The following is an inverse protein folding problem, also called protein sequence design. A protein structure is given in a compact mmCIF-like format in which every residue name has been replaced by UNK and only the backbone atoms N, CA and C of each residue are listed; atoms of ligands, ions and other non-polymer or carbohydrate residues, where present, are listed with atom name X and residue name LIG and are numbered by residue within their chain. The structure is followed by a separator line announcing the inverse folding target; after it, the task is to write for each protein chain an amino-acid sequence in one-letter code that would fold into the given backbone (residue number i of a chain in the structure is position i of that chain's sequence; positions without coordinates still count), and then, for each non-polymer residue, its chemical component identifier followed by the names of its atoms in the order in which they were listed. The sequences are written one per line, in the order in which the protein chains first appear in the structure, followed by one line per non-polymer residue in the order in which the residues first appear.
data_IF_002325221016
#
_entry.id   IF_002325221016
#
_cell.length_a   1.000
_cell.length_b   1.000
_cell.length_c   1.000
_cell.angle_alpha   90.00
_cell.angle_beta   90.00
_cell.angle_gamma   90.00
#
_symmetry.space_group_name_H-M   'P 1'
#
loop_
_entity.id
_entity.type
_entity.pdbx_description
1 polymer ?
#
# COMPACT_ATOMS: atom_id res chain seq x y z
N UNK A 1 -13.73 12.39 -5.23
CA UNK A 1 -12.53 13.21 -4.31
C UNK A 1 -11.49 12.73 -3.23
N UNK A 2 -10.50 13.09 -3.13
CA UNK A 2 -9.54 12.62 -2.67
C UNK A 2 -9.91 12.83 -1.04
N UNK A 3 -9.76 12.23 0.13
CA UNK A 3 -10.15 11.56 1.17
C UNK A 3 -8.14 11.80 2.20
N UNK A 4 -8.79 12.70 2.75
CA UNK A 4 -7.64 13.07 4.02
C UNK A 4 -8.18 12.78 5.43
N UNK A 5 -7.16 12.55 6.10
CA UNK A 5 -7.75 12.04 7.35
C UNK A 5 -6.26 11.93 8.57
N UNK A 6 -6.53 12.65 9.80
CA UNK A 6 -5.79 12.81 10.74
C UNK A 6 -6.18 11.49 11.17
N UNK A 7 -5.00 10.88 12.06
CA UNK A 7 -4.86 9.94 13.09
C UNK A 7 -5.18 10.20 14.64
N UNK A 8 -6.05 10.46 15.55
CA UNK A 8 -5.99 10.63 16.05
C UNK A 8 -4.98 10.82 17.59
N UNK A 9 -4.22 11.51 18.26
CA UNK A 9 -2.82 11.17 19.24
C UNK A 9 -1.96 11.07 18.72
N UNK A 10 -1.82 10.89 17.37
CA UNK A 10 -0.50 9.80 16.84
C UNK A 10 0.66 10.93 15.88
N UNK A 11 -0.06 12.10 15.72
CA UNK A 11 1.22 12.85 14.94
C UNK A 11 1.01 12.34 13.14
N UNK A 12 -0.17 11.55 12.76
CA UNK A 12 -0.24 10.89 11.44
C UNK A 12 -1.40 11.60 11.20
N UNK A 13 -0.60 11.56 9.71
CA UNK A 13 -1.91 12.11 8.67
C UNK A 13 -2.14 11.63 7.06
N UNK A 14 -3.37 11.08 6.94
CA UNK A 14 -3.64 10.00 6.02
C UNK A 14 -3.46 10.56 4.68
N UNK A 15 -3.73 10.40 3.62
CA UNK A 15 -4.19 11.14 2.26
C UNK A 15 -4.36 9.25 1.25
N UNK A 16 -5.44 9.92 0.36
CA UNK A 16 -5.14 9.31 -0.65
C UNK A 16 -4.97 10.14 -2.18
N UNK A 17 -4.46 11.55 -2.11
CA UNK A 17 -4.40 12.35 -2.92
C UNK A 17 -3.31 12.10 -3.47
N UNK A 18 -3.34 11.90 -4.83
CA UNK A 18 -2.61 11.29 -5.86
C UNK A 18 -1.35 12.77 -6.16
N UNK A 19 -1.80 14.16 -5.84
CA UNK A 19 -0.60 15.00 -5.72
C UNK A 19 0.07 15.41 -4.78
N UNK A 20 -0.36 14.62 -3.63
CA UNK A 20 0.92 14.35 -2.04
C UNK A 20 1.61 13.31 -2.52
N UNK A 21 1.55 12.57 -3.50
CA UNK A 21 2.35 11.43 -3.69
C UNK A 21 3.81 11.66 -3.46
N UNK A 22 5.14 11.62 -3.03
CA UNK A 22 6.44 11.79 -3.36
C UNK A 22 6.74 10.42 -4.12
N UNK A 23 6.96 10.47 -5.33
CA UNK A 23 6.68 9.22 -6.44
C UNK A 23 8.37 8.94 -6.62
N UNK A 24 9.53 10.25 -6.39
CA UNK A 24 10.51 9.24 -6.40
C UNK A 24 11.20 9.08 -5.14
N UNK A 25 10.67 8.75 -3.70
CA UNK A 25 10.88 8.65 -2.73
C UNK A 25 9.99 7.29 -2.55
N UNK A 26 8.69 6.60 -3.10
CA UNK A 26 8.30 5.76 -3.12
C UNK A 26 8.80 4.85 -3.59
N UNK A 27 9.10 5.61 -5.24
CA UNK A 27 9.57 4.71 -6.19
C UNK A 27 11.15 4.44 -5.44
N UNK A 28 12.15 4.96 -5.22
CA UNK A 28 13.34 4.50 -4.40
C UNK A 28 13.39 3.58 -3.33
N UNK A 29 12.09 3.46 -2.47
CA UNK A 29 11.87 2.41 -1.33
C UNK A 29 11.52 1.05 -2.08
N UNK A 30 10.61 1.24 -2.94
CA UNK A 30 10.56 -0.28 -3.22
C UNK A 30 11.11 -0.68 -4.08
N UNK A 31 11.79 -0.09 -4.90
CA UNK A 31 12.48 -0.37 -6.46
C UNK A 31 13.95 -1.48 -5.55
N UNK A 32 14.28 -0.49 -4.55
CA UNK A 32 15.90 -0.86 -3.60
C UNK A 32 15.29 -1.25 -2.22
N UNK A 33 14.87 -1.41 -2.15
CA UNK A 33 14.82 -1.76 -0.08
C UNK A 33 13.77 -2.64 -0.30
N UNK A 34 12.66 -3.01 -0.60
CA UNK A 34 11.95 -4.39 -0.72
C UNK A 34 11.88 -5.50 -1.50
N UNK A 35 12.28 -6.22 -1.38
CA UNK A 35 12.74 -7.78 -1.68
C UNK A 35 11.30 -8.04 -3.13
N UNK A 36 10.37 -8.03 -3.06
CA UNK A 36 8.98 -7.77 -3.69
C UNK A 36 9.51 -6.79 -5.25
N UNK A 37 9.55 -5.77 -4.77
CA UNK A 37 9.58 -4.86 -6.21
C UNK A 37 10.96 -4.69 -6.53
N UNK A 38 11.88 -5.40 -6.09
CA UNK A 38 13.37 -4.91 -6.36
C UNK A 38 13.99 -4.92 -8.04
N UNK A 39 14.36 -3.57 -8.28
CA UNK A 39 14.74 -3.71 -9.89
C UNK A 39 13.51 -3.19 -10.65
N UNK A 40 12.47 -2.65 -9.92
CA UNK A 40 11.55 -2.27 -10.42
C UNK A 40 11.38 -1.11 -11.52
N UNK A 41 11.37 -0.98 -13.40
CA UNK A 41 12.18 -0.11 -13.54
C UNK A 41 10.98 1.30 -13.39
N UNK A 42 11.14 2.55 -14.02
CA UNK A 42 10.52 3.66 -12.98
C UNK A 42 9.26 4.04 -13.98
N UNK A 43 9.32 3.73 -15.56
CA UNK A 43 8.36 4.16 -15.97
C UNK A 43 6.88 2.86 -15.86
N UNK A 44 7.34 1.60 -15.11
CA UNK A 44 6.15 0.67 -14.68
C UNK A 44 5.66 1.08 -13.78
N UNK A 45 6.97 1.76 -12.74
CA UNK A 45 6.03 2.14 -11.51
C UNK A 45 5.17 3.75 -11.29
N UNK A 46 5.53 4.32 -12.54
CA UNK A 46 4.71 5.49 -12.97
C UNK A 46 3.35 5.08 -13.23
N UNK A 47 3.06 4.34 -14.54
CA UNK A 47 2.06 3.69 -14.81
C UNK A 47 0.90 2.60 -13.74
N UNK A 48 1.95 2.31 -12.64
CA UNK A 48 1.28 1.07 -12.11
C UNK A 48 0.64 2.18 -10.67
N UNK A 49 1.07 3.30 -10.36
CA UNK A 49 0.66 4.52 -9.53
C UNK A 49 -0.75 5.00 -9.82
N UNK A 50 -0.21 5.61 -11.31
CA UNK A 50 -1.36 6.00 -11.96
C UNK A 50 -2.67 5.45 -12.53
N UNK A 51 -2.25 4.32 -12.21
CA UNK A 51 -3.83 3.20 -12.61
C UNK A 51 -3.89 2.41 -10.61
N UNK A 52 -3.56 2.66 -10.05
CA UNK A 52 -4.13 2.26 -8.79
C UNK A 52 -4.66 3.42 -7.70
N UNK A 53 -5.44 2.55 -6.61
CA UNK A 53 -6.14 4.10 -5.76
C UNK A 53 -4.53 3.45 -4.32
N UNK A 54 -3.98 4.44 -4.22
CA UNK A 54 -2.99 5.00 -3.31
C UNK A 54 -2.86 5.48 -2.10
N UNK A 55 -2.79 5.52 -0.92
CA UNK A 55 -2.28 5.67 0.00
C UNK A 55 -1.11 5.82 1.10
N UNK A 56 -1.31 7.21 1.42
CA UNK A 56 0.18 7.54 2.01
C UNK A 56 -0.14 8.24 3.05
N UNK A 57 0.96 7.22 4.05
CA UNK A 57 1.03 8.28 5.37
C UNK A 57 2.08 9.69 5.91
N UNK A 58 1.64 10.30 6.68
CA UNK A 58 2.95 10.98 6.60
C UNK A 58 2.79 11.67 8.02
N UNK A 59 4.08 11.98 8.54
CA UNK A 59 4.46 12.67 9.37
C UNK A 59 3.34 14.49 9.58
N UNK A 60 2.91 14.82 11.09
CA UNK A 60 2.14 15.76 10.74
C UNK A 60 2.90 16.88 11.42
N UNK A 61 3.20 18.17 10.74
CA UNK A 61 3.87 19.27 11.19
C UNK A 61 3.24 19.64 11.84
N UNK A 62 4.13 20.97 12.92
CA UNK A 62 3.90 21.47 13.91
C UNK A 62 2.37 22.42 13.46
N UNK A 63 3.05 23.34 12.18
CA UNK A 63 1.96 23.98 11.42
C UNK A 63 0.76 23.75 11.32
N UNK A 64 0.23 22.48 11.52
CA UNK A 64 -0.09 21.45 10.55
C UNK A 64 -0.52 21.05 9.24
N UNK A 65 0.20 21.59 8.45
CA UNK A 65 0.65 20.61 7.09
C UNK A 65 1.22 19.31 7.84
N UNK A 66 1.07 18.54 6.03
CA UNK A 66 1.89 17.06 6.10
C UNK A 66 2.93 17.33 5.68
N UNK A 67 4.04 16.51 6.96
CA UNK A 67 5.65 16.74 6.35
C UNK A 67 5.95 15.58 5.61
N UNK A 68 7.16 14.68 6.16
CA UNK A 68 7.51 13.52 5.49
C UNK A 68 6.61 12.05 5.39
N UNK A 69 6.41 11.83 4.04
CA UNK A 69 6.28 10.20 3.76
C UNK A 69 6.46 9.14 5.03
N UNK A 70 5.87 8.72 5.85
CA UNK A 70 6.18 7.69 7.02
C UNK A 70 5.41 5.90 6.76
N UNK A 71 4.45 6.12 5.49
CA UNK A 71 3.98 4.61 4.79
C UNK A 71 3.57 5.10 4.20
N UNK A 72 3.33 4.05 3.15
CA UNK A 72 2.52 4.19 1.87
C UNK A 72 1.86 2.55 2.19
N UNK A 73 0.72 2.44 0.87
CA UNK A 73 -0.27 1.03 0.58
C UNK A 73 -0.21 1.30 -0.47
N UNK A 74 -0.73 0.21 -2.03
CA UNK A 74 -1.24 0.22 -2.87
C UNK A 74 -2.65 -0.50 -3.21
N UNK A 75 -3.49 -0.41 -3.78
CA UNK A 75 -5.11 -0.96 -4.38
C UNK A 75 -4.68 -0.99 -5.33
N UNK A 76 -4.95 -2.15 -6.11
CA UNK A 76 -5.47 -2.15 -7.55
C UNK A 76 -6.61 -2.47 -7.64
N UNK A 77 -7.84 -1.82 -8.32
CA UNK A 77 -9.16 -2.06 -7.98
C UNK A 77 -10.08 -1.42 -9.26
N UNK A 78 -11.16 -2.37 -9.00
CA UNK A 78 -12.16 -1.58 -10.07
C UNK A 78 -13.10 -0.59 -9.24
N UNK A 79 -13.20 -0.43 -8.14
CA UNK A 79 -13.84 0.24 -6.71
C UNK A 79 -15.36 -0.41 -7.04
N UNK A 80 -15.46 -1.17 -6.99
CA UNK A 80 -16.79 -1.51 -7.00
C UNK A 80 -16.62 -2.96 -6.38
N UNK A 81 -15.89 -4.47 -6.97
CA UNK A 81 -16.61 -5.54 -6.93
C UNK A 81 -15.13 -6.38 -6.74
N UNK A 82 -13.56 -6.19 -6.66
CA UNK A 82 -12.62 -6.75 -6.35
C UNK A 82 -11.33 -5.98 -6.20
N UNK A 83 -10.68 -5.77 -5.32
CA UNK A 83 -9.26 -5.37 -4.93
C UNK A 83 -7.69 -6.02 -4.69
N UNK A 84 -7.00 -6.11 -5.11
CA UNK A 84 -5.78 -6.27 -4.67
C UNK A 84 -4.77 -5.22 -3.75
N UNK A 85 -4.74 -5.75 -3.08
CA UNK A 85 -3.56 -4.76 -1.73
C UNK A 85 -2.45 -5.43 -2.34
N UNK A 86 -1.38 -4.72 -2.18
CA UNK A 86 0.12 -4.50 -2.56
C UNK A 86 1.26 -3.41 -2.33
N UNK A 87 2.36 -3.51 -2.47
CA UNK A 87 3.41 -2.16 -1.86
C UNK A 87 3.08 -1.65 -0.73
N UNK A 88 2.64 -2.27 0.42
CA UNK A 88 2.60 -2.05 1.93
C UNK A 88 3.67 -1.85 2.53
N UNK A 89 4.46 -0.60 2.67
CA UNK A 89 5.55 -0.47 3.87
C UNK A 89 5.57 0.70 4.74
N UNK A 90 6.08 0.46 5.25
CA UNK A 90 6.53 1.60 6.62
C UNK A 90 8.41 2.12 6.80
N UNK A 91 8.78 3.12 6.63
CA UNK A 91 10.06 3.69 6.34
C UNK A 91 10.03 3.02 8.24
N UNK A 92 11.40 2.72 7.97
CA UNK A 92 12.21 1.89 9.32
C UNK A 92 12.38 2.81 10.99
N UNK A 93 12.15 4.00 10.41
CA UNK A 93 12.36 5.34 11.72
C UNK A 93 10.64 5.44 11.88
N UNK A 94 9.91 5.03 11.08
CA UNK A 94 8.41 4.65 11.98
C UNK A 94 7.74 3.18 11.99
N UNK A 95 8.79 2.56 11.92
CA UNK A 95 7.98 1.28 12.43
C UNK A 95 7.76 0.75 13.91
N UNK A 96 6.95 -0.16 14.26
CA UNK A 96 6.47 0.12 15.65
C UNK A 96 5.52 0.81 16.18
N UNK A 97 5.13 2.14 15.64
CA UNK A 97 4.57 3.17 15.84
C UNK A 97 2.73 3.29 15.12
N UNK A 98 2.80 1.81 15.05
CA UNK A 98 1.30 2.32 14.28
C UNK A 98 0.55 2.31 13.13
N UNK A 99 1.44 3.03 12.59
CA UNK A 99 1.01 3.16 11.02
C UNK A 99 0.52 2.58 10.18
N UNK A 100 1.28 0.81 10.12
CA UNK A 100 0.59 0.21 9.38
C UNK A 100 -0.81 -0.24 9.61
N UNK A 101 -1.19 -0.22 10.96
CA UNK A 101 -2.92 0.08 11.31
C UNK A 101 -2.96 0.90 11.11
N UNK A 102 -2.62 2.00 11.03
CA UNK A 102 -3.67 3.56 10.25
C UNK A 102 -3.98 3.13 9.00
N UNK A 103 -2.94 2.78 8.27
CA UNK A 103 -3.13 2.19 6.87
C UNK A 103 -4.09 1.52 6.70
N UNK A 104 -4.31 0.63 6.82
CA UNK A 104 -4.71 -0.52 6.67
C UNK A 104 -6.35 -0.42 7.36
N UNK A 105 -6.83 0.30 8.56
CA UNK A 105 -7.88 1.24 8.70
C UNK A 105 -8.55 1.88 7.41
N UNK A 106 -7.87 2.98 7.24
CA UNK A 106 -8.14 4.07 6.33
C UNK A 106 -8.49 3.50 4.89
N UNK A 107 -7.66 2.14 4.46
CA UNK A 107 -8.04 1.84 3.16
C UNK A 107 -9.73 1.09 3.68
N UNK A 108 -9.79 -0.07 4.48
CA UNK A 108 -10.84 -0.39 4.69
C UNK A 108 -12.10 0.63 5.27
N UNK A 109 -12.11 1.78 5.25
CA UNK A 109 -12.97 2.87 5.65
C UNK A 109 -12.85 3.61 4.25
N UNK A 110 -12.45 3.04 3.57
CA UNK A 110 -12.42 4.23 1.94
C UNK A 110 -13.46 4.27 1.10
N UNK A 111 -14.42 5.01 1.07
CA UNK A 111 -15.61 5.16 0.30
C UNK A 111 -15.99 3.85 -0.99
N UNK A 112 -14.95 4.28 -1.74
CA UNK A 112 -14.44 3.86 -2.94
C UNK A 112 -14.49 1.94 -2.45
N UNK A 113 -14.57 1.34 -1.65
CA UNK A 113 -13.81 0.39 -1.46
C UNK A 113 -14.62 -0.72 -0.50
N UNK A 114 -16.07 -0.01 -0.10
CA UNK A 114 -17.03 -0.48 1.06
C UNK A 114 -17.92 -1.82 0.19
N UNK A 115 -17.89 -1.83 -1.32
CA UNK A 115 -18.87 -3.07 -1.81
C UNK A 115 -18.06 -3.86 -2.74
N UNK A 116 -16.82 -3.91 -2.31
CA UNK A 116 -16.32 -4.88 -2.92
C UNK A 116 -16.52 -6.45 -2.26
N UNK A 117 -16.60 -7.10 -3.20
CA UNK A 117 -16.97 -8.81 -3.02
C UNK A 117 -15.69 -9.38 -2.36
N UNK A 118 -14.89 -8.57 -2.65
CA UNK A 118 -13.34 -9.52 -2.95
C UNK A 118 -12.05 -8.65 -2.50
N UNK A 119 -11.44 -8.54 -1.11
CA UNK A 119 -10.03 -7.63 -1.45
C UNK A 119 -9.01 -9.03 -1.20
N UNK A 120 -8.11 -9.24 -2.24
CA UNK A 120 -6.67 -10.19 -1.80
C UNK A 120 -5.62 -9.72 -1.79
N UNK A 121 -4.34 -10.57 -1.71
CA UNK A 121 -3.00 -9.94 -1.00
C UNK A 121 -2.34 -11.01 -1.03
N UNK A 122 -1.16 -11.23 -1.26
CA UNK A 122 -0.20 -11.80 -0.81
C UNK A 122 0.77 -11.64 0.27
N UNK A 123 1.17 -11.91 1.23
CA UNK A 123 1.89 -11.90 2.49
C UNK A 123 2.85 -12.65 2.48
N UNK A 124 4.60 -12.44 2.95
CA UNK A 124 5.02 -12.96 3.96
C UNK A 124 5.63 -12.39 5.10
N UNK A 125 5.22 -13.31 6.28
CA UNK A 125 6.14 -12.60 7.66
C UNK A 125 4.84 -11.10 7.90
N UNK A 126 3.92 -11.27 7.54
CA UNK A 126 3.25 -9.54 7.68
C UNK A 126 1.69 -10.28 7.81
N UNK A 127 0.97 -11.65 7.86
CA UNK A 127 -0.08 -12.34 8.06
C UNK A 127 -0.75 -12.34 9.19
N UNK A 128 -0.34 -11.63 10.32
CA UNK A 128 -0.39 -11.69 11.86
C UNK A 128 -1.57 -9.83 11.52
N UNK A 129 -0.72 -8.42 10.75
CA UNK A 129 -1.63 -7.28 10.33
C UNK A 129 -2.79 -7.68 9.73
N UNK A 130 -2.57 -8.25 8.74
CA UNK A 130 -3.87 -8.24 7.70
C UNK A 130 -4.90 -9.04 8.66
N UNK A 131 -4.47 -10.72 9.23
CA UNK A 131 -5.86 -10.86 10.33
C UNK A 131 -6.42 -10.33 11.05
N UNK A 132 -5.54 -9.10 11.87
CA UNK A 132 -5.99 -8.00 12.76
C UNK A 132 -7.09 -7.74 11.60
N UNK A 133 -6.86 -6.65 10.73
CA UNK A 133 -7.67 -5.94 9.68
C UNK A 133 -9.08 -6.92 9.36
N UNK A 134 -9.21 -8.29 9.47
CA UNK A 134 -10.21 -9.16 8.56
C UNK A 134 -9.73 -9.59 7.43
N UNK A 135 -8.91 -9.63 7.35
CA UNK A 135 -7.78 -10.84 5.65
C UNK A 135 -7.98 -12.29 6.82
N UNK A 136 -8.89 -13.41 5.72
CA UNK A 136 -8.61 -14.51 6.31
C UNK A 136 -7.76 -15.61 5.29
N UNK A 137 -7.37 -16.57 5.72
CA UNK A 137 -6.66 -17.38 4.60
C UNK A 137 -7.60 -17.51 3.88
N UNK A 138 -6.75 -18.25 2.57
CA UNK A 138 -8.15 -18.99 1.42
C UNK A 138 -8.31 -19.81 1.63
N UNK A 139 -10.23 -19.99 2.08
CA UNK A 139 -9.96 -21.78 2.34
C UNK A 139 -9.99 -22.58 1.61
N UNK A 140 -9.88 -24.12 2.10
CA UNK A 140 -9.15 -25.44 1.50
C UNK A 140 -10.53 -25.28 0.40
N UNK A 141 -9.86 -25.68 -0.71
CA UNK A 141 -10.60 -26.16 -1.77
C UNK A 141 -11.12 -24.99 -2.79
N UNK A 142 -10.88 -24.10 -2.38
CA UNK A 142 -10.79 -22.64 -3.30
C UNK A 142 -9.59 -22.63 -4.47
N UNK A 143 -10.07 -22.86 -5.46
CA UNK A 143 -8.64 -22.48 -6.88
C UNK A 143 -8.03 -21.27 -7.18
N UNK A 144 -7.42 -21.31 -6.20
CA UNK A 144 -6.86 -19.24 -6.30
C UNK A 144 -5.32 -19.85 -7.18
N UNK A 145 -5.35 -19.65 -8.23
CA UNK A 145 -3.94 -19.70 -8.89
C UNK A 145 -3.39 -18.49 -9.84
N UNK A 146 -1.87 -18.35 -9.66
CA UNK A 146 -1.44 -17.66 -10.20
C UNK A 146 -0.35 -17.68 -11.42
N UNK A 147 -0.23 -16.53 -12.75
CA UNK A 147 0.83 -16.65 -12.92
C UNK A 147 1.91 -16.14 -12.53
N UNK A 148 2.71 -16.30 -11.85
CA UNK A 148 4.09 -15.94 -11.06
C UNK A 148 5.31 -15.87 -11.77
N UNK A 149 6.07 -14.57 -12.48
CA UNK A 149 7.31 -14.80 -12.58
C UNK A 149 7.87 -14.01 -11.96
N UNK A 150 8.77 -14.27 -10.30
CA UNK A 150 8.97 -14.00 -9.34
C UNK A 150 10.52 -13.19 -10.24
N UNK A 151 11.16 -11.97 -9.71
CA UNK A 151 12.56 -11.71 -10.51
C UNK A 151 12.42 -11.12 -11.64
N UNK A 152 11.01 -10.43 -12.45
CA UNK A 152 11.10 -9.91 -13.79
C UNK A 152 11.63 -9.10 -14.25
N UNK A 153 12.23 -8.53 -13.37
CA UNK A 153 13.04 -7.06 -13.40
C UNK A 153 14.45 -7.03 -13.16
N UNK A 154 14.75 -8.56 -12.54
CA UNK A 154 16.35 -8.12 -12.08
C UNK A 154 16.83 -9.12 -13.38
N UNK A 155 16.16 -9.85 -14.34
CA UNK A 155 17.08 -10.73 -15.13
C UNK A 155 17.82 -9.40 -16.03
N UNK A 156 19.16 -9.53 -15.98
CA UNK A 156 20.30 -8.75 -16.97
C UNK A 156 19.60 -9.27 -18.39
N UNK A 157 19.25 -8.24 -19.52
CA UNK A 157 19.05 -8.61 -20.70
C UNK A 157 20.50 -9.24 -20.90
N UNK A 158 20.57 -10.71 -21.18
CA UNK A 158 21.91 -10.84 -22.22
C UNK A 158 21.92 -10.49 -23.27
#
# INVERSE_FOLDING_TARGET
MAVTREVPATGIVLSDDPAWLPLDQIYHFLSQETYWARGLPRDVFDRSVANSLCFAAYRRNDDGSHGDLVGFARVITDRATFAYLCDVFVLPAWRGKGVSHALMDFLREHPDLQTLRRTVLVTTGADWLYRKHGFTDVPEGIGFMQLHRPNIYTATSA
#
